data_IF_735099551865
#
_entry.id   IF_735099551865
#
_cell.length_a   1.000
_cell.length_b   1.000
_cell.length_c   1.000
_cell.angle_alpha   90.00
_cell.angle_beta   90.00
_cell.angle_gamma   90.00
#
_symmetry.space_group_name_H-M   'P 1'
#
loop_
_entity.id
_entity.type
_entity.pdbx_description
1 polymer ?
#
# COMPACT_ATOMS: atom_id res chain seq x y z
N UNK A 1 -9.51 -25.04 -21.13
CA UNK A 1 -8.07 -24.46 -20.67
C UNK A 1 -8.03 -23.74 -19.16
N UNK A 2 -7.32 -24.11 -18.68
CA UNK A 2 -7.30 -23.98 -17.13
C UNK A 2 -6.81 -22.29 -17.04
N UNK A 3 -7.19 -21.03 -16.92
CA UNK A 3 -6.87 -20.11 -17.14
C UNK A 3 -6.57 -19.29 -15.79
N UNK A 4 -5.45 -18.56 -15.85
CA UNK A 4 -5.05 -17.36 -15.02
C UNK A 4 -6.00 -16.47 -15.14
N UNK A 5 -7.07 -16.40 -14.64
CA UNK A 5 -8.11 -15.19 -14.68
C UNK A 5 -7.94 -14.85 -13.17
N UNK A 6 -7.36 -12.99 -13.87
CA UNK A 6 -7.60 -11.62 -12.67
C UNK A 6 -8.86 -11.92 -11.85
N UNK A 7 -10.16 -11.80 -12.22
CA UNK A 7 -11.44 -11.35 -11.90
C UNK A 7 -11.41 -12.54 -10.86
N UNK A 8 -11.10 -13.53 -10.80
CA UNK A 8 -10.64 -14.41 -9.32
C UNK A 8 -9.93 -13.94 -8.18
N UNK A 9 -10.44 -13.87 -7.19
CA UNK A 9 -10.30 -13.00 -5.62
C UNK A 9 -8.43 -13.80 -5.78
N UNK A 10 -8.60 -15.25 -5.66
CA UNK A 10 -7.24 -15.89 -5.30
C UNK A 10 -6.32 -15.95 -6.57
N UNK A 11 -6.71 -15.57 -7.61
CA UNK A 11 -5.68 -15.29 -8.71
C UNK A 11 -5.15 -13.79 -8.59
N UNK A 12 -6.03 -12.98 -8.33
CA UNK A 12 -5.73 -11.18 -8.33
C UNK A 12 -4.62 -11.39 -7.10
N UNK A 13 -5.16 -12.15 -5.76
CA UNK A 13 -3.75 -11.48 -4.65
C UNK A 13 -3.13 -12.70 -4.87
N UNK A 14 -2.61 -13.35 -5.29
CA UNK A 14 -1.39 -14.32 -6.30
C UNK A 14 -0.43 -13.31 -7.59
N UNK A 15 -1.20 -12.87 -8.15
CA UNK A 15 -0.40 -11.80 -9.02
C UNK A 15 0.07 -10.58 -8.31
N UNK A 16 -0.52 -10.09 -7.41
CA UNK A 16 -0.27 -9.05 -6.28
C UNK A 16 1.12 -9.35 -5.68
N UNK A 17 0.98 -10.63 -4.89
CA UNK A 17 1.92 -11.02 -3.95
C UNK A 17 3.46 -11.40 -5.24
N UNK A 18 2.68 -11.88 -6.44
CA UNK A 18 4.25 -12.19 -7.31
C UNK A 18 4.84 -10.66 -7.70
N UNK A 19 4.08 -9.70 -7.70
CA UNK A 19 4.28 -8.55 -8.32
C UNK A 19 5.57 -8.22 -7.58
N UNK A 20 5.24 -7.95 -6.03
CA UNK A 20 6.18 -7.69 -5.22
C UNK A 20 7.20 -9.10 -5.28
N UNK A 21 7.11 -9.54 -4.13
CA UNK A 21 7.96 -10.64 -4.23
C UNK A 21 8.72 -11.95 -5.12
N UNK A 22 7.55 -11.91 -6.07
CA UNK A 22 8.14 -12.83 -6.90
C UNK A 22 9.33 -12.45 -7.83
N UNK A 23 10.13 -13.42 -8.59
CA UNK A 23 11.30 -13.16 -9.24
C UNK A 23 10.83 -14.07 -10.66
N UNK A 24 10.66 -13.38 -11.61
CA UNK A 24 10.14 -13.79 -13.26
C UNK A 24 11.72 -14.04 -13.91
N UNK A 25 12.31 -14.90 -13.92
CA UNK A 25 13.54 -15.23 -14.40
C UNK A 25 13.12 -15.63 -16.01
N UNK A 26 14.16 -15.50 -17.19
CA UNK A 26 14.79 -15.63 -18.64
C UNK A 26 15.83 -16.30 -18.82
N UNK A 27 16.04 -16.83 -19.53
CA UNK A 27 16.88 -17.51 -20.26
C UNK A 27 17.04 -17.98 -21.86
N UNK A 28 18.42 -17.62 -22.49
CA UNK A 28 18.17 -18.27 -24.21
C UNK A 28 18.05 -19.51 -23.50
N UNK A 29 16.88 -19.82 -25.27
CA UNK A 29 16.34 -21.44 -25.48
C UNK A 29 15.18 -21.85 -24.17
N UNK A 30 14.77 -20.85 -24.10
CA UNK A 30 12.98 -20.95 -23.14
C UNK A 30 13.34 -21.04 -21.82
N UNK A 31 14.37 -21.12 -21.54
CA UNK A 31 14.72 -21.77 -20.02
C UNK A 31 14.17 -20.54 -19.18
N UNK A 32 13.57 -20.51 -17.98
CA UNK A 32 12.87 -19.71 -17.17
C UNK A 32 11.91 -20.48 -16.04
N UNK A 33 11.59 -19.04 -15.20
CA UNK A 33 11.14 -19.90 -14.16
C UNK A 33 10.18 -18.44 -13.47
N UNK A 34 9.26 -18.80 -12.72
CA UNK A 34 8.70 -18.04 -11.44
C UNK A 34 9.15 -18.53 -10.45
N UNK A 35 9.64 -17.81 -9.55
CA UNK A 35 10.29 -18.02 -8.29
C UNK A 35 9.30 -16.98 -7.27
N UNK A 36 8.81 -17.66 -6.29
CA UNK A 36 8.50 -16.77 -4.93
C UNK A 36 9.43 -17.64 -3.54
N UNK A 37 10.18 -16.75 -3.08
CA UNK A 37 10.70 -17.35 -1.80
C UNK A 37 10.59 -16.81 -0.54
N UNK A 38 10.08 -17.44 0.43
CA UNK A 38 9.41 -17.19 1.54
C UNK A 38 10.23 -17.47 2.85
N UNK A 39 10.30 -16.91 4.23
CA UNK A 39 10.34 -17.67 5.56
C UNK A 39 9.70 -18.96 5.34
N UNK A 40 10.49 -20.23 6.07
CA UNK A 40 9.32 -21.16 6.10
C UNK A 40 8.18 -21.06 7.13
N UNK A 41 7.99 -19.87 7.83
CA UNK A 41 6.97 -19.83 8.76
C UNK A 41 5.63 -19.42 7.95
N UNK A 42 5.76 -19.26 6.74
CA UNK A 42 4.67 -18.76 5.92
C UNK A 42 4.78 -20.15 4.18
N UNK A 43 4.98 -21.15 4.71
CA UNK A 43 5.03 -22.05 3.74
C UNK A 43 3.33 -22.51 3.33
N UNK A 44 2.43 -22.41 4.46
CA UNK A 44 1.02 -22.95 4.12
C UNK A 44 0.54 -21.74 3.03
N UNK A 45 1.02 -20.45 2.67
CA UNK A 45 0.67 -19.39 1.97
C UNK A 45 1.36 -20.31 0.33
N UNK A 46 2.67 -20.91 -0.01
CA UNK A 46 2.63 -21.10 -1.18
C UNK A 46 2.27 -22.43 -1.64
N UNK A 47 1.96 -23.32 -0.51
CA UNK A 47 0.86 -24.87 -0.77
C UNK A 47 -0.39 -24.24 -1.13
N UNK A 48 -0.78 -23.27 -0.73
CA UNK A 48 -2.23 -22.16 -1.82
C UNK A 48 -1.87 -21.72 -2.60
N UNK A 49 -1.08 -21.64 -3.15
CA UNK A 49 -0.13 -21.17 -4.60
C UNK A 49 -0.70 -22.47 -5.32
N UNK A 50 0.09 -22.92 -5.22
CA UNK A 50 0.56 -24.39 -5.90
C UNK A 50 -0.60 -25.51 -5.65
N UNK A 51 -1.87 -25.10 -4.99
CA UNK A 51 -3.02 -25.50 -5.30
C UNK A 51 -3.65 -24.20 -6.18
N UNK A 52 -3.87 -23.69 -6.13
CA UNK A 52 -4.28 -22.69 -7.68
C UNK A 52 -3.26 -22.41 -8.64
N UNK A 53 -2.53 -22.52 -9.06
CA UNK A 53 -2.09 -22.45 -10.20
C UNK A 53 -1.95 -23.84 -10.62
N UNK A 54 -3.04 -23.67 -11.68
CA UNK A 54 -3.20 -24.32 -13.06
C UNK A 54 -1.97 -25.31 -13.55
N UNK A 55 -0.81 -25.05 -13.53
CA UNK A 55 0.55 -25.38 -13.96
C UNK A 55 1.17 -26.14 -13.19
N UNK A 56 2.34 -27.16 -13.52
CA UNK A 56 3.05 -27.81 -12.64
C UNK A 56 3.61 -26.94 -12.46
N UNK A 57 3.74 -26.76 -11.11
CA UNK A 57 4.54 -26.42 -9.96
C UNK A 57 5.16 -26.71 -8.45
N UNK A 58 6.28 -26.64 -7.87
CA UNK A 58 7.39 -27.27 -6.88
C UNK A 58 6.97 -26.18 -5.44
N UNK A 59 6.86 -26.81 -4.36
CA UNK A 59 7.52 -25.96 -3.30
C UNK A 59 8.36 -27.25 -2.88
N UNK A 60 9.20 -26.10 -2.55
CA UNK A 60 10.45 -27.22 -2.07
C UNK A 60 11.01 -25.76 -0.51
N UNK A 61 11.84 -26.70 0.44
CA UNK A 61 12.48 -25.84 1.51
C UNK A 61 13.61 -26.22 1.57
N UNK A 62 14.99 -25.18 1.99
CA UNK A 62 16.14 -25.04 1.96
C UNK A 62 16.37 -24.29 3.69
N UNK A 63 17.03 -24.54 3.92
CA UNK A 63 17.83 -24.27 5.68
C UNK A 63 19.54 -23.74 4.81
N UNK A 64 19.80 -22.40 5.32
CA UNK A 64 21.41 -22.14 5.62
C UNK A 64 21.82 -21.14 6.28
N UNK A 65 22.97 -20.98 6.36
CA UNK A 65 23.63 -19.64 7.17
C UNK A 65 23.30 -18.63 6.13
N UNK A 66 23.22 -17.23 6.76
CA UNK A 66 23.26 -16.10 5.90
C UNK A 66 23.84 -15.39 7.30
N UNK A 67 24.27 -14.13 6.29
CA UNK A 67 24.88 -12.75 7.45
C UNK A 67 24.59 -12.19 8.06
N UNK A 68 23.00 -13.09 8.52
CA UNK A 68 22.01 -12.14 9.48
C UNK A 68 21.57 -13.05 10.67
N UNK A 69 21.19 -14.91 10.92
CA UNK A 69 21.22 -15.92 11.24
C UNK A 69 21.96 -16.97 10.78
N UNK A 70 22.56 -18.11 11.76
CA UNK A 70 23.31 -18.73 11.38
C UNK A 70 22.18 -20.23 10.76
N UNK A 71 21.40 -20.07 10.99
CA UNK A 71 20.26 -20.68 10.38
C UNK A 71 18.73 -20.22 10.28
N UNK A 72 18.90 -19.88 8.68
CA UNK A 72 17.42 -19.55 8.31
C UNK A 72 17.09 -20.81 7.57
N UNK A 73 15.54 -20.68 7.92
CA UNK A 73 14.72 -21.84 6.80
C UNK A 73 13.89 -21.07 6.03
N UNK A 74 13.90 -21.45 4.29
CA UNK A 74 13.32 -20.47 3.66
C UNK A 74 12.07 -21.63 2.98
N UNK A 75 11.57 -21.65 1.92
CA UNK A 75 10.64 -22.06 1.46
C UNK A 75 10.20 -21.02 -0.08
N UNK A 76 10.05 -21.82 -1.26
CA UNK A 76 10.22 -21.59 -2.35
C UNK A 76 9.45 -22.44 -3.20
N UNK A 77 8.23 -21.73 -4.12
CA UNK A 77 7.52 -21.88 -4.92
C UNK A 77 7.94 -20.99 -6.13
N UNK A 78 7.89 -22.62 -7.23
CA UNK A 78 8.71 -22.29 -8.54
C UNK A 78 7.96 -23.08 -9.91
N UNK A 79 7.39 -22.47 -10.56
CA UNK A 79 6.58 -22.49 -11.88
C UNK A 79 7.62 -22.38 -13.20
N UNK A 80 7.54 -23.68 -13.78
CA UNK A 80 8.69 -23.75 -15.23
C UNK A 80 7.75 -23.52 -16.41
N UNK A 81 6.42 -23.64 -16.36
CA UNK A 81 5.49 -23.52 -17.73
C UNK A 81 5.44 -22.36 -17.90
N UNK A 82 6.05 -22.56 -19.68
CA UNK A 82 5.92 -21.34 -20.10
C UNK A 82 4.39 -20.68 -20.85
N UNK A 83 3.54 -21.47 -20.96
CA UNK A 83 2.37 -20.60 -20.73
C UNK A 83 2.33 -19.98 -19.46
N UNK A 84 2.50 -20.17 -18.26
CA UNK A 84 2.16 -19.79 -16.93
C UNK A 84 3.43 -18.20 -16.79
N UNK A 85 4.31 -18.03 -17.37
CA UNK A 85 5.27 -16.85 -17.17
C UNK A 85 4.54 -16.09 -18.89
N UNK A 86 4.36 -16.54 -19.80
CA UNK A 86 4.10 -15.88 -20.49
C UNK A 86 2.91 -14.95 -20.44
N UNK A 87 1.41 -15.75 -19.56
CA UNK A 87 0.43 -14.83 -18.81
C UNK A 87 0.57 -14.10 -17.96
N UNK A 88 1.58 -14.44 -17.23
CA UNK A 88 2.29 -12.85 -16.22
C UNK A 88 2.67 -12.07 -17.21
N UNK A 89 3.29 -12.11 -18.04
CA UNK A 89 3.61 -10.97 -18.74
C UNK A 89 2.48 -10.03 -19.51
N UNK A 90 1.67 -10.81 -20.33
CA UNK A 90 0.58 -10.69 -20.92
C UNK A 90 -0.59 -9.56 -20.09
N UNK A 91 -0.38 -10.08 -18.77
CA UNK A 91 -0.77 -9.05 -17.11
C UNK A 91 -0.33 -8.03 -16.74
N UNK A 92 0.65 -7.80 -17.18
CA UNK A 92 2.32 -6.67 -17.12
C UNK A 92 2.98 -6.98 -15.90
N UNK A 93 3.72 -7.96 -16.10
CA UNK A 93 4.71 -8.61 -15.08
C UNK A 93 6.00 -8.65 -16.10
N UNK A 94 6.70 -7.38 -15.77
CA UNK A 94 8.10 -7.34 -16.44
C UNK A 94 9.07 -8.61 -16.23
N UNK A 95 9.52 -8.82 -16.84
CA UNK A 95 10.67 -10.12 -16.17
C UNK A 95 12.10 -9.01 -15.64
N UNK A 96 12.94 -9.59 -14.64
CA UNK A 96 14.28 -8.66 -14.21
C UNK A 96 13.54 -7.74 -13.01
N UNK A 97 14.37 -7.05 -13.17
CA UNK A 97 14.08 -5.87 -12.05
C UNK A 97 12.73 -5.24 -12.25
N UNK A 98 11.99 -4.83 -11.25
CA UNK A 98 10.60 -4.35 -11.52
C UNK A 98 10.31 -3.65 -10.60
N UNK A 99 10.85 -3.23 -9.48
CA UNK A 99 10.44 -1.96 -8.45
C UNK A 99 9.95 -1.09 -8.86
N UNK A 100 10.21 -0.34 -9.97
CA UNK A 100 9.84 0.90 -10.31
C UNK A 100 9.17 1.03 -11.30
N UNK A 101 8.95 0.19 -12.37
CA UNK A 101 7.96 0.00 -13.16
C UNK A 101 6.88 -1.12 -13.12
N UNK A 102 6.63 -1.64 -12.32
CA UNK A 102 5.32 -2.50 -12.34
C UNK A 102 4.43 -1.43 -11.61
N UNK A 103 2.85 -2.06 -12.37
CA UNK A 103 2.14 -1.26 -12.72
C UNK A 103 0.69 -2.32 -12.43
N UNK A 104 -0.58 -1.94 -12.05
CA UNK A 104 -1.31 -2.95 -11.76
C UNK A 104 -1.72 -3.47 -13.06
N UNK A 105 -2.34 -4.71 -13.33
CA UNK A 105 -3.48 -5.67 -14.30
C UNK A 105 -3.61 -4.52 -15.38
N UNK A 106 -3.35 -4.68 -17.09
CA UNK A 106 -3.57 -4.35 -17.66
C UNK A 106 -5.40 -5.15 -18.50
N UNK A 107 -5.47 -6.50 -17.96
CA UNK A 107 -6.72 -6.51 -17.97
C UNK A 107 -7.72 -6.13 -16.61
N UNK A 108 -8.80 -6.75 -16.39
CA UNK A 108 -9.75 -6.68 -15.19
C UNK A 108 -9.15 -7.78 -14.34
N UNK A 109 -9.83 -6.92 -13.43
CA UNK A 109 -8.82 -8.06 -12.03
C UNK A 109 -9.81 -7.29 -11.10
N UNK A 110 -9.99 -8.77 -9.85
CA UNK A 110 -10.26 -7.94 -8.15
C UNK A 110 -8.93 -7.02 -7.45
N UNK A 111 -9.62 -6.18 -7.81
CA UNK A 111 -8.79 -5.12 -7.11
C UNK A 111 -8.14 -5.07 -5.70
N UNK A 112 -8.86 -5.25 -4.53
CA UNK A 112 -8.89 -5.59 -3.27
C UNK A 112 -7.93 -6.72 -2.91
N UNK A 113 -8.36 -8.17 -3.82
CA UNK A 113 -7.71 -9.11 -3.18
C UNK A 113 -6.02 -9.03 -4.23
N UNK A 114 -5.79 -7.85 -5.24
CA UNK A 114 -4.59 -7.65 -6.00
C UNK A 114 -3.60 -6.62 -5.13
N UNK A 115 -4.52 -5.74 -4.23
CA UNK A 115 -4.17 -4.70 -3.25
C UNK A 115 -3.30 -5.45 -1.94
N UNK A 116 -4.47 -6.59 -1.79
CA UNK A 116 -3.92 -7.39 -0.12
C UNK A 116 -2.91 -8.22 -0.62
N UNK A 117 -2.81 -8.86 -1.93
CA UNK A 117 -1.12 -9.51 -2.20
C UNK A 117 -0.24 -8.63 -2.40
N UNK A 118 -0.11 -7.15 -2.90
CA UNK A 118 0.58 -6.24 -2.69
C UNK A 118 1.10 -6.12 -1.34
N UNK A 119 -0.38 -5.92 -0.71
CA UNK A 119 0.15 -5.53 1.05
C UNK A 119 0.80 -6.82 1.70
N UNK A 120 0.42 -7.65 1.23
CA UNK A 120 1.21 -9.57 2.23
C UNK A 120 2.35 -9.01 1.69
N UNK A 121 2.80 -8.94 0.34
CA UNK A 121 4.26 -9.17 0.14
C UNK A 121 5.61 -8.06 0.85
N UNK A 122 4.89 -6.62 0.21
CA UNK A 122 5.51 -5.65 0.54
C UNK A 122 5.67 -4.59 1.42
N UNK A 123 3.94 -4.64 2.03
CA UNK A 123 3.25 -4.01 3.06
C UNK A 123 3.25 -4.77 4.77
N UNK A 124 1.92 -3.57 4.68
CA UNK A 124 2.19 -4.02 6.50
C UNK A 124 0.77 -3.79 6.99
N UNK A 125 0.62 -4.39 8.12
CA UNK A 125 -0.70 -3.96 8.77
C UNK A 125 -0.68 -4.27 10.41
N UNK A 126 -1.42 -3.77 10.70
CA UNK A 126 -0.92 -3.73 12.86
C UNK A 126 -0.95 -2.52 13.51
N UNK A 127 -1.16 -3.11 14.89
CA UNK A 127 -1.07 -1.40 15.58
C UNK A 127 0.58 -1.24 16.12
N UNK A 128 0.34 -0.01 15.90
CA UNK A 128 1.93 0.26 16.58
C UNK A 128 2.12 0.35 17.89
N UNK A 129 3.23 0.51 18.13
CA UNK A 129 3.83 0.65 19.71
C UNK A 129 2.92 1.19 21.12
N UNK A 130 2.26 2.41 20.38
CA UNK A 130 0.91 3.05 20.74
C UNK A 130 -0.48 2.68 20.72
N UNK A 131 -0.70 1.23 20.33
CA UNK A 131 -2.14 0.87 20.09
C UNK A 131 -2.37 1.57 18.92
N UNK A 132 -2.04 2.58 17.97
CA UNK A 132 -3.11 2.79 16.86
C UNK A 132 -3.23 2.15 15.54
N UNK A 133 -3.49 1.88 15.23
CA UNK A 133 -4.11 0.78 13.59
C UNK A 133 -3.22 1.72 12.72
N UNK A 134 -2.90 0.63 12.05
CA UNK A 134 -2.18 0.87 10.46
C UNK A 134 -2.34 -0.13 9.68
N UNK A 135 -2.60 0.66 7.55
CA UNK A 135 -1.89 -0.32 6.62
C UNK A 135 -1.13 0.45 6.09
N UNK A 136 -0.05 -0.09 5.51
CA UNK A 136 0.85 0.45 4.81
C UNK A 136 2.11 -0.43 3.52
N UNK A 137 1.88 0.40 2.86
CA UNK A 137 2.47 -0.06 1.70
C UNK A 137 3.62 0.38 1.46
N UNK A 138 4.71 -0.26 0.88
CA UNK A 138 6.07 0.55 0.46
C UNK A 138 6.47 0.09 -0.64
N UNK A 139 6.69 1.16 -1.96
CA UNK A 139 6.73 0.93 -3.21
C UNK A 139 7.50 1.75 -4.05
N UNK A 140 8.52 1.67 -4.40
CA UNK A 140 9.06 2.50 -5.64
C UNK A 140 8.33 3.21 -7.38
N UNK A 141 7.20 2.22 -7.48
CA UNK A 141 6.25 2.49 -8.09
C UNK A 141 4.99 3.58 -8.26
N UNK A 142 5.48 4.44 -8.98
CA UNK A 142 4.21 5.63 -8.80
C UNK A 142 2.82 5.30 -9.30
N UNK A 143 2.79 4.14 -10.30
CA UNK A 143 1.71 3.41 -10.44
C UNK A 143 1.34 2.86 -9.50
N UNK A 144 1.84 2.00 -8.51
CA UNK A 144 1.25 1.29 -7.15
C UNK A 144 0.85 2.06 -6.26
N UNK A 145 1.51 2.96 -5.68
CA UNK A 145 1.45 4.04 -5.21
C UNK A 145 -0.18 5.15 -5.73
N UNK A 146 0.15 5.26 -6.57
CA UNK A 146 -1.55 5.86 -7.46
C UNK A 146 -2.63 4.99 -6.81
N UNK A 147 -2.51 3.98 -7.64
CA UNK A 147 -3.32 2.92 -7.36
C UNK A 147 -4.13 3.11 -6.23
N UNK A 148 -2.78 2.26 -4.59
CA UNK A 148 -3.13 1.79 -3.39
C UNK A 148 -4.26 3.85 -2.97
N UNK A 149 -3.22 4.44 -3.47
CA UNK A 149 -4.16 6.18 -3.07
C UNK A 149 -5.52 6.49 -3.27
N UNK A 150 -5.61 5.95 -4.57
CA UNK A 150 -7.01 5.96 -5.54
C UNK A 150 -8.12 5.23 -4.43
N UNK A 151 -7.61 3.52 -4.67
CA UNK A 151 -8.63 2.76 -4.10
C UNK A 151 -8.87 3.33 -2.52
N UNK A 152 -7.83 3.63 -1.58
CA UNK A 152 -8.40 3.91 -0.10
C UNK A 152 -9.07 5.66 -0.39
N UNK A 153 -8.74 6.44 -1.37
CA UNK A 153 -9.93 7.68 -1.14
C UNK A 153 -10.73 7.36 -1.45
N UNK A 154 -11.01 6.08 -2.73
CA UNK A 154 -12.67 5.58 -3.13
C UNK A 154 -13.12 4.98 -2.02
N UNK A 155 -12.33 4.29 -1.15
CA UNK A 155 -12.91 3.73 0.01
C UNK A 155 -13.46 4.37 1.26
N UNK A 156 -12.65 5.33 1.76
CA UNK A 156 -12.47 5.84 3.02
C UNK A 156 -12.78 7.12 3.05
N UNK A 157 -12.69 7.97 1.80
CA UNK A 157 -12.69 9.25 1.54
C UNK A 157 -11.67 10.27 2.08
N UNK A 158 -10.42 9.36 2.61
CA UNK A 158 -9.18 9.76 2.83
C UNK A 158 -8.21 10.27 1.85
N UNK A 159 -8.21 11.54 0.95
CA UNK A 159 -7.01 12.01 -0.02
C UNK A 159 -5.53 11.83 0.95
N UNK A 160 -4.46 11.15 0.30
CA UNK A 160 -2.91 11.73 1.06
C UNK A 160 -2.57 11.68 -0.19
N UNK A 161 -1.65 13.15 -0.17
CA UNK A 161 -0.70 13.87 -0.91
C UNK A 161 0.61 12.76 -0.46
N UNK A 162 1.14 12.41 -1.36
CA UNK A 162 2.69 11.10 -1.14
C UNK A 162 3.70 11.43 -1.59
N UNK A 163 4.86 12.08 -1.17
CA UNK A 163 5.80 11.90 -1.63
C UNK A 163 7.15 10.81 -1.10
N UNK A 164 7.81 10.69 -1.98
CA UNK A 164 8.99 9.95 -1.89
C UNK A 164 9.77 10.06 -1.07
N UNK A 165 10.10 9.31 0.09
CA UNK A 165 11.18 9.27 1.04
C UNK A 165 12.60 9.89 0.71
N UNK A 166 13.22 10.85 1.51
CA UNK A 166 14.62 11.23 1.13
C UNK A 166 15.90 10.45 0.93
N UNK A 167 15.05 9.06 2.17
CA UNK A 167 16.52 8.08 2.09
C UNK A 167 17.03 7.14 0.74
N UNK A 168 15.63 6.82 0.52
CA UNK A 168 15.81 5.02 -0.39
C UNK A 168 14.39 5.82 -1.85
N UNK A 169 14.69 7.08 -2.04
CA UNK A 169 13.63 7.65 -3.11
C UNK A 169 11.94 6.25 -3.07
N UNK A 170 11.64 6.29 -2.09
CA UNK A 170 10.56 5.10 -2.48
C UNK A 170 8.99 5.60 -1.62
N UNK A 171 7.63 5.46 -1.93
CA UNK A 171 6.76 5.73 -1.43
C UNK A 171 6.82 4.78 0.04
N UNK A 172 6.03 5.33 0.89
CA UNK A 172 5.88 5.31 2.42
C UNK A 172 4.02 5.40 2.28
N UNK A 173 3.22 4.57 1.52
CA UNK A 173 2.11 5.03 1.76
C UNK A 173 1.44 4.53 3.11
N UNK A 174 0.85 5.30 3.96
CA UNK A 174 0.40 4.81 5.03
C UNK A 174 -1.13 5.54 5.52
N UNK A 175 -2.05 4.77 5.66
CA UNK A 175 -3.07 4.68 6.54
C UNK A 175 -3.13 4.45 8.20
N UNK A 176 -4.10 5.40 8.67
CA UNK A 176 -3.65 5.04 10.26
C UNK A 176 -4.99 5.14 10.67
N UNK A 177 -5.50 4.73 12.00
CA UNK A 177 -6.91 5.34 12.94
C UNK A 177 -7.90 4.40 12.13
N UNK A 178 -8.84 5.32 11.89
CA UNK A 178 -10.39 4.68 11.25
C UNK A 178 -10.03 4.49 9.52
N UNK A 179 -9.75 4.91 9.26
CA UNK A 179 -8.88 4.87 7.83
C UNK A 179 -8.13 3.34 7.58
N UNK A 180 -7.40 3.03 8.70
CA UNK A 180 -6.94 1.99 8.83
C UNK A 180 -7.70 0.46 9.16
N UNK A 181 -8.60 1.18 10.11
CA UNK A 181 -9.92 -0.11 10.35
C UNK A 181 -10.73 -0.31 9.40
N UNK A 182 -11.12 0.46 8.18
CA UNK A 182 -12.08 0.60 7.09
C UNK A 182 -11.24 -0.59 5.91
N UNK A 183 -9.79 0.31 5.89
CA UNK A 183 -8.66 -0.70 5.10
C UNK A 183 -8.84 -2.08 5.61
N UNK A 184 -8.52 -2.54 6.58
CA UNK A 184 -8.07 -3.68 7.22
C UNK A 184 -9.59 -4.59 7.01
N UNK A 185 -11.08 -3.86 7.27
CA UNK A 185 -11.98 -4.89 7.06
C UNK A 185 -12.16 -5.01 5.55
N UNK A 186 -12.24 -3.92 4.98
CA UNK A 186 -12.19 -4.39 3.51
C UNK A 186 -11.44 -5.51 2.50
N UNK A 187 -9.91 -5.03 2.74
CA UNK A 187 -9.01 -5.94 2.36
C UNK A 187 -9.03 -7.94 2.82
N UNK A 188 -8.88 -7.31 4.27
CA UNK A 188 -8.70 -9.26 5.06
C UNK A 188 -10.26 -9.85 5.81
N UNK A 189 -11.11 -9.39 4.55
CA UNK A 189 -12.49 -9.72 4.76
C UNK A 189 -12.52 -11.93 5.60
N UNK A 190 -13.55 -11.99 6.07
CA UNK A 190 -13.34 -13.20 6.26
C UNK A 190 -13.22 -14.20 5.12
N UNK A 191 -12.09 -15.42 5.35
CA UNK A 191 -11.88 -16.25 4.38
C UNK A 191 -11.35 -16.18 3.22
N UNK A 192 -10.87 -14.87 3.30
CA UNK A 192 -9.83 -14.67 1.84
C UNK A 192 -8.44 -15.03 2.14
N UNK A 193 -7.57 -15.40 0.75
CA UNK A 193 -6.34 -15.99 0.77
C UNK A 193 -5.55 -14.56 1.22
N UNK A 194 -4.52 -14.72 2.67
CA UNK A 194 -3.96 -14.01 3.32
C UNK A 194 -2.84 -14.79 3.75
N UNK A 195 -1.25 -14.09 4.00
CA UNK A 195 -0.32 -14.34 5.06
C UNK A 195 -1.45 -14.74 6.45
N UNK A 196 -1.16 -15.58 6.79
CA UNK A 196 -1.89 -16.14 8.81
C UNK A 196 -1.68 -15.09 10.05
N UNK A 197 0.06 -14.35 9.19
CA UNK A 197 -0.11 -13.59 10.35
C UNK A 197 -0.45 -12.27 10.01
N UNK A 198 -0.69 -11.39 8.86
CA UNK A 198 -1.15 -10.14 8.55
C UNK A 198 -2.84 -10.56 8.54
N UNK A 199 -3.18 -11.58 8.11
CA UNK A 199 -4.79 -11.71 9.02
C UNK A 199 -4.83 -11.60 10.45
N UNK A 200 -4.50 -12.13 11.14
CA UNK A 200 -4.18 -12.32 12.41
C UNK A 200 -4.15 -10.59 12.35
N UNK A 201 -3.31 -10.22 12.54
CA UNK A 201 -3.12 -8.72 13.21
C UNK A 201 -4.36 -7.28 12.40
N UNK A 202 -4.45 -7.69 11.00
CA UNK A 202 -5.54 -7.11 10.62
C UNK A 202 -7.30 -7.26 11.64
N UNK A 203 -7.21 -8.66 12.17
CA UNK A 203 -8.30 -8.64 13.15
C UNK A 203 -8.11 -7.94 14.15
N UNK A 204 -6.97 -7.62 14.81
CA UNK A 204 -6.58 -6.54 15.66
C UNK A 204 -6.97 -5.01 15.13
N UNK A 205 -6.36 -4.85 14.20
CA UNK A 205 -6.72 -3.48 13.55
C UNK A 205 -8.44 -3.18 13.81
N UNK A 206 -8.96 -4.07 12.84
CA UNK A 206 -10.49 -4.14 12.98
C UNK A 206 -11.28 -4.10 13.88
N UNK A 207 -10.40 -4.73 14.91
CA UNK A 207 -11.36 -4.67 16.38
C UNK A 207 -11.04 -3.38 17.15
N UNK A 208 -10.47 -2.33 16.73
CA UNK A 208 -9.79 -1.19 17.21
C UNK A 208 -10.84 -0.15 17.20
N UNK A 209 -11.07 -0.12 18.84
CA UNK A 209 -12.02 1.86 18.88
C UNK A 209 -11.43 2.48 19.24
N UNK A 210 -11.78 4.25 18.68
CA UNK A 210 -11.19 5.50 18.98
C UNK A 210 -11.18 5.10 20.90
N UNK A 211 -10.09 5.40 21.36
CA UNK A 211 -9.91 5.81 22.45
C UNK A 211 -10.98 6.88 23.18
N UNK A 212 -11.75 6.40 24.20
CA UNK A 212 -12.82 7.89 24.68
C UNK A 212 -11.46 8.83 24.99
N UNK A 213 -12.21 10.38 24.91
CA UNK A 213 -11.49 11.68 24.43
C UNK A 213 -10.37 11.53 23.39
N UNK A 214 -10.16 10.77 22.99
CA UNK A 214 -9.07 11.12 21.72
C UNK A 214 -10.31 11.60 20.90
N UNK A 215 -9.44 13.21 19.93
CA UNK A 215 -10.32 14.19 18.74
C UNK A 215 -9.76 13.31 17.24
N UNK A 216 -10.71 13.24 16.63
CA UNK A 216 -11.14 13.46 15.11
C UNK A 216 -10.68 14.68 14.64
N UNK A 217 -9.40 14.86 14.50
CA UNK A 217 -9.16 16.38 13.77
C UNK A 217 -9.52 15.87 12.33
N UNK A 218 -10.71 16.58 11.94
CA UNK A 218 -11.22 17.13 10.40
C UNK A 218 -10.12 17.88 10.12
N UNK A 219 -9.11 17.90 9.04
CA UNK A 219 -8.61 18.83 8.28
C UNK A 219 -9.67 19.70 7.46
N UNK A 220 -10.09 20.86 7.91
CA UNK A 220 -10.64 22.02 7.40
C UNK A 220 -10.28 22.35 6.24
N UNK A 221 -9.98 22.59 4.90
CA UNK A 221 -9.27 22.97 3.79
C UNK A 221 -9.64 24.46 4.28
N UNK A 222 -8.77 25.30 3.50
CA UNK A 222 -8.64 27.10 3.16
C UNK A 222 -9.50 27.26 2.35
N UNK A 223 -10.47 28.02 2.46
CA UNK A 223 -11.10 28.54 1.59
C UNK A 223 -10.37 30.26 1.01
N UNK A 224 -10.43 30.88 -0.38
CA UNK A 224 -10.21 32.19 -0.91
C UNK A 224 -10.60 33.26 0.19
N UNK A 225 -12.01 33.29 0.90
CA UNK A 225 -12.84 33.65 1.38
C UNK A 225 -12.14 34.11 2.89
N UNK A 226 -11.77 32.46 3.42
CA UNK A 226 -11.05 32.27 4.82
C UNK A 226 -9.51 33.05 4.60
N UNK A 227 -8.71 32.67 3.29
CA UNK A 227 -7.72 33.44 3.68
C UNK A 227 -7.62 34.94 3.35
N UNK A 228 -8.63 35.21 2.70
CA UNK A 228 -9.10 37.42 2.63
C UNK A 228 -9.22 37.47 4.20
N UNK A 229 -10.14 36.94 5.03
CA UNK A 229 -10.60 36.94 6.50
C UNK A 229 -9.43 37.11 7.41
N UNK A 230 -8.46 36.05 6.92
CA UNK A 230 -7.37 36.09 8.01
C UNK A 230 -6.41 37.06 7.71
N UNK A 231 -6.23 37.16 6.58
CA UNK A 231 -5.33 38.68 6.23
C UNK A 231 -5.96 39.99 6.36
N UNK A 232 -7.19 40.38 6.65
CA UNK A 232 -8.19 41.19 7.37
C UNK A 232 -7.34 41.48 8.53
N UNK A 233 -7.92 40.73 9.27
CA UNK A 233 -7.44 40.13 10.79
C UNK A 233 -6.36 41.07 11.19
N UNK A 234 -6.60 41.93 12.29
CA UNK A 234 -5.01 42.51 12.48
C UNK A 234 -4.33 41.36 13.20
N UNK A 235 -4.69 40.47 13.87
CA UNK A 235 -3.60 39.10 14.98
C UNK A 235 -4.42 37.81 14.42
N UNK A 236 -3.45 36.73 14.65
CA UNK A 236 -4.39 35.88 14.50
C UNK A 236 -5.37 34.68 15.11
N UNK A 237 -5.29 35.78 16.19
CA UNK A 237 -6.27 35.66 17.28
C UNK A 237 -7.53 36.08 17.11
N UNK A 238 -7.64 36.46 16.26
CA UNK A 238 -9.24 37.37 15.83
C UNK A 238 -9.69 36.52 14.75
N UNK A 239 -8.77 36.30 13.78
CA UNK A 239 -9.20 35.45 12.69
C UNK A 239 -9.26 33.76 13.02
N UNK A 240 -8.70 33.14 14.38
CA UNK A 240 -9.21 31.96 15.22
C UNK A 240 -10.40 31.70 15.75
N UNK A 241 -10.86 32.96 16.37
CA UNK A 241 -12.39 33.26 16.95
C UNK A 241 -13.42 33.40 15.33
N UNK A 242 -13.01 34.00 14.26
CA UNK A 242 -14.09 34.16 13.30
C UNK A 242 -14.34 32.88 12.33
N UNK A 243 -13.05 32.48 12.28
CA UNK A 243 -12.86 31.51 11.60
C UNK A 243 -13.20 29.88 11.87
N UNK A 244 -13.69 30.17 13.33
CA UNK A 244 -13.42 28.49 14.01
C UNK A 244 -12.58 27.72 13.82
N UNK A 245 -11.32 28.02 13.96
CA UNK A 245 -9.89 27.63 13.96
C UNK A 245 -8.82 27.99 15.05
N UNK A 246 -8.07 26.88 15.63
CA UNK A 246 -6.69 27.47 16.29
C UNK A 246 -5.92 28.23 15.94
N UNK A 247 -5.78 29.26 16.80
CA UNK A 247 -4.65 29.97 16.89
C UNK A 247 -3.46 29.60 15.78
N UNK A 248 -2.64 28.57 16.72
CA UNK A 248 -1.42 27.95 15.24
C UNK A 248 -2.11 27.56 14.13
N UNK A 249 -3.31 27.20 13.90
CA UNK A 249 -3.53 27.11 12.47
C UNK A 249 -3.46 28.56 11.76
N UNK A 250 -3.94 29.20 12.17
CA UNK A 250 -4.21 30.96 11.53
C UNK A 250 -2.56 31.67 11.55
N UNK A 251 -1.73 31.70 12.65
CA UNK A 251 -0.74 32.14 12.72
C UNK A 251 0.09 31.12 11.41
N UNK A 252 -0.14 29.80 11.60
CA UNK A 252 0.82 29.09 10.46
C UNK A 252 0.18 29.20 8.93
N UNK A 253 -1.05 29.71 8.60
CA UNK A 253 -1.33 30.35 7.02
C UNK A 253 -1.25 31.56 6.83
N UNK A 254 -1.65 32.12 7.88
CA UNK A 254 -0.75 33.63 7.44
C UNK A 254 0.62 34.31 7.51
N UNK A 255 1.32 33.16 8.17
CA UNK A 255 2.76 33.08 7.63
C UNK A 255 2.94 32.58 6.20
N UNK A 256 2.40 31.89 5.78
CA UNK A 256 2.54 30.73 4.48
C UNK A 256 2.01 31.87 3.36
N UNK A 257 1.53 33.37 3.58
CA UNK A 257 0.80 33.67 2.51
C UNK A 257 1.51 35.15 2.46
N UNK A 258 2.00 35.42 3.67
CA UNK A 258 3.01 36.74 3.65
C UNK A 258 4.42 36.48 4.08
N UNK A 259 4.50 35.22 3.76
CA UNK A 259 6.52 35.22 4.21
C UNK A 259 6.91 34.94 2.84
N UNK A 260 8.32 34.63 2.82
CA UNK A 260 9.12 34.75 1.50
C UNK A 260 8.60 34.16 0.77
N UNK A 261 8.89 34.51 -0.65
CA UNK A 261 8.37 33.74 -1.93
C UNK A 261 8.45 32.34 -2.24
N UNK A 262 9.45 31.71 -2.09
CA UNK A 262 9.58 30.47 -1.83
C UNK A 262 8.21 29.51 -1.19
N UNK A 263 7.67 30.50 0.15
CA UNK A 263 6.97 29.67 0.82
C UNK A 263 5.08 29.87 0.05
N UNK A 264 5.33 31.02 -0.33
CA UNK A 264 4.16 31.46 -1.24
C UNK A 264 4.19 30.45 -2.53
N UNK A 265 5.08 29.79 -3.46
CA UNK A 265 5.24 29.06 -4.54
C UNK A 265 4.96 27.79 -4.10
N UNK A 266 5.45 27.00 -2.80
CA UNK A 266 4.89 25.74 -2.33
C UNK A 266 3.57 25.94 -1.26
N UNK A 267 2.86 26.38 -1.15
CA UNK A 267 1.75 27.18 -0.79
C UNK A 267 0.61 28.24 -1.38
N UNK A 268 -0.02 27.72 -2.62
CA UNK A 268 -0.33 29.37 -2.84
C UNK A 268 -1.61 29.97 -2.42
N UNK A 269 -1.94 30.66 -3.01
CA UNK A 269 -3.38 30.99 -2.13
C UNK A 269 -4.56 30.35 -2.71
N UNK A 270 -5.99 29.71 -1.98
CA UNK A 270 -6.62 28.97 -2.24
C UNK A 270 -7.10 29.40 -3.74
N UNK A 271 -7.38 29.38 -4.42
CA UNK A 271 -7.97 30.05 -5.73
C UNK A 271 -9.68 30.57 -5.64
N UNK A 272 -9.80 31.33 -5.93
CA UNK A 272 -11.55 31.54 -6.06
C UNK A 272 -12.19 30.88 -6.55
N UNK A 273 -13.11 30.16 -6.23
CA UNK A 273 -14.29 29.41 -6.94
C UNK A 273 -15.11 30.10 -8.08
#
# INVERSE_FOLDING_TARGET
>A
MSSFDLANPEHAYMFGFIQADGHLSEDSRNRGRLRVELSARDLALLLEFQRICPWPSSVTSRTRATNFADAHASVSWSVHAREFRTALKELGLPAGRKSTTVAPPVAPFAPRDYLRGLIDADGSVGLTGTGKPFVALTTASDALMRFFRDYAQDLTGARRTLNRNARDAVYNVLYSNEEAVTLARDLYYPGCLALPRKQAAALGVTAWLRPPGSRKVLRKVWTAEEDSALLAAARPEEAAALLDRSVSSCSMRRWRLLGPEKARVRFPRTPAT
#
